data_IF_387971232651
#
_entry.id   IF_387971232651
#
_cell.length_a   1.000
_cell.length_b   1.000
_cell.length_c   1.000
_cell.angle_alpha   90.00
_cell.angle_beta   90.00
_cell.angle_gamma   90.00
#
_symmetry.space_group_name_H-M   'P 1'
#
loop_
_entity.id
_entity.type
_entity.pdbx_description
1 polymer ?
#
# COMPACT_ATOMS: atom_id res chain seq x y z
N UNK A 1 -7.62 -5.90 -10.64
CA UNK A 1 -6.53 -6.69 -10.59
C UNK A 1 -5.85 -6.88 -8.64
N UNK A 2 -5.48 -7.74 -8.18
CA UNK A 2 -5.34 -7.80 -7.02
C UNK A 2 -4.05 -7.97 -6.84
N UNK A 3 -3.85 -7.28 -5.59
CA UNK A 3 -1.85 -7.66 -5.34
C UNK A 3 -2.09 -8.12 -4.05
N UNK A 4 -0.79 -8.56 -3.39
CA UNK A 4 -0.97 -9.07 -2.14
C UNK A 4 0.67 -7.34 -1.67
N UNK A 5 0.29 -7.26 -0.79
CA UNK A 5 0.92 -5.90 -0.04
C UNK A 5 1.44 -6.43 1.19
N UNK A 6 2.70 -6.37 1.46
CA UNK A 6 3.39 -6.02 2.10
C UNK A 6 3.95 -4.84 3.06
N UNK A 7 3.11 -4.55 4.04
CA UNK A 7 3.44 -3.19 4.97
C UNK A 7 4.97 -2.68 5.97
N UNK A 8 5.90 -2.47 5.75
CA UNK A 8 6.50 -1.70 6.86
C UNK A 8 6.51 -0.53 7.06
N UNK A 9 5.38 -0.41 8.49
CA UNK A 9 5.67 0.87 8.86
C UNK A 9 6.81 1.60 9.46
N UNK A 10 6.88 2.52 10.11
CA UNK A 10 7.86 3.26 10.56
C UNK A 10 9.33 3.52 9.85
N UNK A 11 9.35 3.06 8.97
CA UNK A 11 10.32 2.79 7.81
C UNK A 11 11.12 4.48 7.91
N UNK A 12 12.71 4.62 7.18
CA UNK A 12 12.80 5.77 7.15
C UNK A 12 12.58 6.96 6.45
N UNK A 13 11.88 6.03 5.23
CA UNK A 13 11.45 7.18 4.23
C UNK A 13 10.89 5.87 3.43
N UNK A 14 10.11 6.17 2.14
CA UNK A 14 8.61 5.89 1.58
C UNK A 14 9.50 5.19 0.75
N UNK A 15 9.36 3.90 -0.04
CA UNK A 15 9.83 3.04 -0.94
C UNK A 15 8.64 2.11 -1.32
N UNK A 16 8.81 1.66 -2.46
CA UNK A 16 8.05 0.55 -3.48
C UNK A 16 8.80 -0.25 -4.17
N UNK A 17 8.57 -1.47 -3.64
CA UNK A 17 9.24 -2.93 -4.41
C UNK A 17 7.98 -3.72 -5.16
N UNK A 18 8.21 -3.98 -6.12
CA UNK A 18 7.54 -4.49 -6.96
C UNK A 18 7.90 -6.44 -7.52
N UNK A 19 7.18 -7.36 -6.89
CA UNK A 19 7.91 -8.68 -7.55
C UNK A 19 6.87 -9.44 -7.92
N UNK A 20 6.24 -9.20 -9.39
CA UNK A 20 4.93 -10.08 -9.79
C UNK A 20 3.64 -8.98 -9.39
N UNK A 21 3.41 -10.45 -8.49
CA UNK A 21 2.08 -9.87 -8.10
C UNK A 21 2.01 -9.42 -6.90
N UNK A 22 3.08 -9.04 -5.94
CA UNK A 22 3.40 -8.66 -4.81
C UNK A 22 4.02 -7.38 -4.90
N UNK A 23 4.04 -6.86 -3.78
CA UNK A 23 4.67 -5.56 -3.34
C UNK A 23 5.41 -5.49 -2.28
N UNK A 24 6.15 -4.67 -1.83
CA UNK A 24 6.68 -4.54 -0.48
C UNK A 24 7.08 -2.99 -0.42
N UNK A 25 6.10 -2.23 0.68
CA UNK A 25 5.66 -1.02 1.01
C UNK A 25 6.33 -0.79 1.83
N UNK A 26 7.22 0.41 2.05
CA UNK A 26 7.99 0.96 3.21
C UNK A 26 7.26 2.54 3.25
N UNK A 27 6.86 2.43 4.67
CA UNK A 27 6.06 3.58 4.86
C UNK A 27 6.75 4.29 6.18
N UNK A 28 6.50 5.62 6.11
CA UNK A 28 7.53 6.55 7.43
C UNK A 28 6.33 6.54 8.84
N UNK A 29 4.93 6.52 8.26
CA UNK A 29 3.89 6.61 9.25
C UNK A 29 3.63 5.16 10.11
N UNK A 30 3.15 5.68 11.22
CA UNK A 30 3.42 4.70 12.11
C UNK A 30 1.92 3.95 11.54
N UNK A 31 1.38 2.11 11.67
CA UNK A 31 0.37 1.54 11.92
C UNK A 31 -0.37 1.75 12.50
N UNK A 32 -0.91 3.30 12.92
CA UNK A 32 -1.98 3.53 13.81
C UNK A 32 -3.19 4.46 13.05
N UNK A 33 -4.43 4.32 13.25
CA UNK A 33 -5.73 5.66 13.03
C UNK A 33 -5.32 5.49 11.98
N UNK A 34 -5.11 4.34 10.66
CA UNK A 34 -5.11 4.56 9.27
C UNK A 34 -4.50 5.22 8.46
N UNK A 35 -3.53 6.13 9.32
CA UNK A 35 -2.10 6.64 9.06
C UNK A 35 -1.58 6.34 7.42
N UNK A 36 -1.74 4.57 7.97
CA UNK A 36 -0.01 3.83 7.28
C UNK A 36 -1.16 3.80 5.66
N UNK A 37 -2.61 3.30 6.28
CA UNK A 37 -3.42 3.06 4.56
C UNK A 37 -3.56 3.92 4.26
N UNK A 38 -3.40 5.11 4.25
CA UNK A 38 -3.81 6.55 3.34
C UNK A 38 -2.68 6.63 3.09
N UNK A 39 -1.30 6.74 3.48
CA UNK A 39 -0.05 6.86 3.38
C UNK A 39 -0.17 5.83 1.74
N UNK A 40 -0.45 4.61 2.50
CA UNK A 40 0.00 3.39 1.21
C UNK A 40 -0.98 3.61 -0.14
N UNK A 41 -2.43 3.88 0.31
CA UNK A 41 -2.80 4.49 -1.10
C UNK A 41 -2.14 5.16 -2.06
N UNK A 42 -1.87 6.41 -1.53
CA UNK A 42 -1.01 7.61 -1.74
C UNK A 42 0.29 7.45 -2.37
N UNK A 43 0.37 6.33 -2.08
CA UNK A 43 2.08 5.88 -1.78
C UNK A 43 1.88 4.67 -3.75
N UNK A 44 1.05 4.10 -3.54
CA UNK A 44 0.98 3.22 -4.55
C UNK A 44 0.54 3.77 -6.04
N UNK A 45 -0.65 5.02 -5.66
CA UNK A 45 -1.23 5.49 -6.72
C UNK A 45 -0.52 6.37 -7.63
N UNK A 46 0.78 7.16 -6.65
CA UNK A 46 1.55 7.62 -7.53
C UNK A 46 2.74 6.62 -8.12
N UNK A 47 3.12 5.43 -7.26
CA UNK A 47 4.08 4.77 -8.09
C UNK A 47 3.58 4.04 -9.78
N UNK A 48 2.16 3.82 -9.36
CA UNK A 48 1.32 3.10 -10.76
C UNK A 48 0.68 3.96 -11.53
N UNK A 49 1.08 5.45 -11.22
CA UNK A 49 0.74 6.36 -11.73
C UNK A 49 -0.85 6.59 -12.56
N UNK A 50 -1.77 5.77 -11.24
CA UNK A 50 -3.11 6.28 -10.87
C UNK A 50 -3.63 7.08 -10.52
N UNK A 51 -5.41 7.10 -10.31
CA UNK A 51 -6.13 8.03 -9.18
C UNK A 51 -6.41 7.08 -7.95
N UNK A 52 -5.86 7.77 -6.67
CA UNK A 52 -6.06 7.07 -5.64
C UNK A 52 -7.35 6.52 -5.27
N UNK A 53 -8.55 7.10 -6.11
CA UNK A 53 -9.85 6.02 -6.30
C UNK A 53 -9.83 4.51 -6.83
N UNK A 54 -8.71 4.34 -7.77
CA UNK A 54 -8.74 3.49 -8.48
C UNK A 54 -8.12 2.02 -7.03
N UNK A 55 -7.19 2.55 -6.10
CA UNK A 55 -6.61 1.69 -5.16
C UNK A 55 -7.64 1.36 -4.10
N UNK A 56 -7.99 0.17 -3.72
CA UNK A 56 -8.49 -0.25 -3.25
C UNK A 56 -8.00 -1.27 -2.17
N UNK A 57 -8.12 -1.15 -0.27
CA UNK A 57 -7.87 -1.85 0.15
C UNK A 57 -8.44 -3.46 0.79
N UNK A 58 -8.88 -4.17 -0.16
CA UNK A 58 -9.79 -5.01 0.26
C UNK A 58 -9.79 -6.38 1.60
N UNK A 59 -8.92 -6.42 1.85
CA UNK A 59 -8.33 -7.00 3.44
C UNK A 59 -7.48 -6.34 4.38
N UNK A 60 -7.28 -7.02 5.33
CA UNK A 60 -5.85 -6.39 6.05
C UNK A 60 -5.60 -5.33 6.68
N UNK A 61 -7.04 -4.25 6.70
CA UNK A 61 -6.37 -2.83 7.31
C UNK A 61 -5.77 -2.74 7.97
N UNK A 62 -5.49 -4.28 9.51
CA UNK A 62 -5.21 -3.73 10.69
C UNK A 62 -3.75 -4.59 10.37
N UNK A 63 -4.02 -5.29 9.25
CA UNK A 63 -2.55 -6.09 9.23
C UNK A 63 -1.14 -5.34 8.24
N UNK A 64 -0.51 -5.79 8.42
CA UNK A 64 0.93 -5.46 7.38
C UNK A 64 0.77 -6.22 6.48
N UNK A 65 0.07 -7.53 6.29
CA UNK A 65 -0.29 -7.79 4.87
C UNK A 65 -1.60 -7.63 4.98
N UNK A 66 -1.82 -7.07 3.39
CA UNK A 66 -2.97 -6.17 2.70
C UNK A 66 -3.04 -6.94 1.39
N UNK A 67 -4.52 -7.30 1.17
CA UNK A 67 -5.25 -7.48 -0.31
C UNK A 67 -5.94 -6.13 -0.98
N UNK A 68 -5.21 -5.69 -2.02
CA UNK A 68 -5.28 -4.48 -2.54
C UNK A 68 -5.45 -4.63 -3.88
N UNK A 69 -6.86 -3.79 -4.02
CA UNK A 69 -7.41 -3.94 -5.69
C UNK A 69 -7.25 -2.87 -6.27
N UNK A 70 -6.81 -3.01 -7.53
CA UNK A 70 -6.33 -2.01 -8.44
C UNK A 70 -7.19 -2.36 -9.47
N UNK A 71 -8.05 -1.10 -9.79
CA UNK A 71 -8.79 -0.77 -11.31
C UNK A 71 -7.77 0.23 -12.40
N UNK A 72 -7.45 -0.97 -13.16
CA UNK A 72 -6.97 -0.67 -14.57
C UNK A 72 -8.16 0.76 -15.63
#
# INVERSE_FOLDING_TARGET
MIFNVRVNPRASRNRVERQGNNFKVYLTKPAAEGAANKQLVDLLSAYLKIKKYQVRIKSGEKSRDKLVEIDD
#
